data_IF_679159740002
#
_entry.id   IF_679159740002
#
_cell.length_a   1.000
_cell.length_b   1.000
_cell.length_c   1.000
_cell.angle_alpha   90.00
_cell.angle_beta   90.00
_cell.angle_gamma   90.00
#
_symmetry.space_group_name_H-M   'P 1'
#
loop_
_entity.id
_entity.type
_entity.pdbx_description
1 polymer ?
#
# COMPACT_ATOMS: atom_id res chain seq x y z
N UNK A 1 11.94 -3.96 -6.24
CA UNK A 1 12.01 -4.88 -7.53
C UNK A 1 12.02 -3.92 -8.68
N UNK A 2 11.20 -3.34 -9.00
CA UNK A 2 10.77 -2.26 -9.98
C UNK A 2 11.61 -1.06 -10.37
N UNK A 3 12.90 -1.75 -11.12
CA UNK A 3 13.93 -0.11 -11.02
C UNK A 3 12.83 0.46 -12.35
N UNK A 4 13.08 1.77 -12.19
CA UNK A 4 11.65 2.56 -13.34
C UNK A 4 12.93 2.27 -14.53
N UNK A 5 11.93 2.21 -15.39
CA UNK A 5 12.84 2.10 -17.23
C UNK A 5 13.20 2.97 -17.45
N UNK A 6 14.80 3.09 -17.90
CA UNK A 6 15.55 4.39 -18.70
C UNK A 6 14.79 5.17 -20.00
N UNK A 7 13.97 3.76 -20.54
CA UNK A 7 13.73 4.16 -21.90
C UNK A 7 11.87 4.75 -22.21
N UNK A 8 11.69 5.71 -22.51
CA UNK A 8 10.36 6.12 -22.94
C UNK A 8 9.08 4.88 -23.26
N UNK A 9 9.15 4.13 -23.98
CA UNK A 9 8.75 3.18 -24.37
C UNK A 9 8.45 1.99 -23.37
N UNK A 10 9.66 1.78 -22.36
CA UNK A 10 10.25 1.25 -21.32
C UNK A 10 8.50 1.71 -19.68
N UNK A 11 8.57 3.25 -19.74
CA UNK A 11 7.87 3.55 -18.51
C UNK A 11 6.13 3.67 -18.87
N UNK A 12 5.91 3.85 -20.34
CA UNK A 12 4.28 3.08 -20.78
C UNK A 12 4.15 2.10 -20.65
N UNK A 13 4.91 0.90 -20.99
CA UNK A 13 4.62 -0.31 -20.92
C UNK A 13 4.67 -0.42 -19.02
N UNK A 14 5.20 -0.15 -18.30
CA UNK A 14 5.28 -0.23 -17.10
C UNK A 14 4.02 0.71 -16.56
N UNK A 15 3.59 1.49 -17.36
CA UNK A 15 2.50 2.45 -16.44
C UNK A 15 1.23 1.48 -17.14
N UNK A 16 0.97 1.16 -18.02
CA UNK A 16 0.14 0.10 -19.00
C UNK A 16 -0.07 -0.56 -18.40
N UNK A 17 0.92 -1.79 -18.00
CA UNK A 17 0.91 -2.95 -17.59
C UNK A 17 0.10 -2.81 -15.89
N UNK A 18 0.58 -1.56 -14.77
CA UNK A 18 0.09 -1.38 -13.82
C UNK A 18 -1.36 -1.05 -13.56
N UNK A 19 -1.59 -0.38 -14.39
CA UNK A 19 -3.07 -0.11 -14.89
C UNK A 19 -3.95 -1.10 -15.24
N UNK A 20 -3.24 -2.33 -16.12
CA UNK A 20 -4.35 -2.97 -16.43
C UNK A 20 -4.70 -4.21 -15.41
N UNK A 21 -3.23 -4.34 -14.52
CA UNK A 21 -3.14 -5.71 -13.67
C UNK A 21 -4.22 -4.50 -12.25
N UNK A 22 -4.12 -3.80 -11.66
CA UNK A 22 -5.36 -2.84 -10.86
C UNK A 22 -6.38 -3.43 -11.45
N UNK A 23 -7.03 -2.65 -12.91
CA UNK A 23 -8.19 -2.78 -13.35
C UNK A 23 -8.71 -4.23 -13.34
N UNK A 24 -7.68 -5.20 -13.56
CA UNK A 24 -8.00 -6.40 -14.08
C UNK A 24 -8.33 -7.15 -12.44
N UNK A 25 -7.49 -6.96 -11.35
CA UNK A 25 -7.59 -7.85 -10.14
C UNK A 25 -9.22 -7.31 -9.65
N UNK A 26 -9.17 -6.23 -9.75
CA UNK A 26 -10.02 -5.04 -8.67
C UNK A 26 -11.63 -5.49 -9.46
N UNK A 27 -11.77 -5.80 -10.58
CA UNK A 27 -12.99 -5.89 -11.58
C UNK A 27 -13.09 -7.38 -11.22
N UNK A 28 -12.61 -8.08 -11.47
CA UNK A 28 -12.76 -9.29 -11.41
C UNK A 28 -13.28 -9.95 -10.20
N UNK A 29 -12.67 -9.45 -9.11
CA UNK A 29 -13.14 -10.37 -7.90
C UNK A 29 -14.52 -9.15 -7.60
N UNK A 30 -15.01 -8.33 -7.68
CA UNK A 30 -16.27 -7.30 -7.69
C UNK A 30 -17.14 -8.06 -8.83
N UNK A 31 -17.35 -8.62 -10.20
CA UNK A 31 -18.16 -9.29 -10.44
C UNK A 31 -18.06 -11.22 -10.37
N UNK A 32 -17.12 -11.68 -9.90
CA UNK A 32 -16.87 -12.78 -10.34
C UNK A 32 -16.77 -13.21 -8.78
N UNK A 33 -16.82 -13.09 -7.59
CA UNK A 33 -16.71 -13.21 -5.99
C UNK A 33 -17.68 -12.35 -5.09
N UNK A 34 -17.22 -11.27 -5.52
CA UNK A 34 -18.51 -10.12 -4.59
C UNK A 34 -19.76 -10.50 -4.57
N UNK A 35 -20.36 -10.17 -5.61
CA UNK A 35 -21.62 -9.89 -6.29
C UNK A 35 -21.91 -11.42 -5.85
N UNK A 36 -21.47 -12.78 -6.80
CA UNK A 36 -22.59 -13.62 -6.62
C UNK A 36 -22.46 -14.40 -5.22
N UNK A 37 -21.66 -14.04 -4.39
CA UNK A 37 -22.21 -14.18 -2.83
C UNK A 37 -23.10 -13.14 -1.84
N UNK A 38 -23.36 -12.71 -2.69
CA UNK A 38 -24.00 -11.28 -1.74
C UNK A 38 -23.45 -10.39 -0.94
N UNK A 39 -22.27 -10.25 -1.00
CA UNK A 39 -20.97 -9.49 -0.51
C UNK A 39 -21.12 -8.14 -0.38
N UNK A 40 -20.63 -7.32 0.20
CA UNK A 40 -20.54 -5.68 0.30
C UNK A 40 -18.99 -5.56 0.82
N UNK A 41 -18.46 -3.96 0.42
CA UNK A 41 -17.13 -3.58 0.92
C UNK A 41 -17.34 -2.22 1.39
N UNK A 42 -16.32 -2.07 1.97
CA UNK A 42 -15.97 -0.49 1.72
C UNK A 42 -16.06 0.88 0.78
N UNK A 43 -16.02 2.03 0.46
CA UNK A 43 -15.45 2.53 -1.14
C UNK A 43 -16.55 2.69 -2.03
N UNK A 44 -16.23 2.50 -2.96
CA UNK A 44 -17.23 2.65 -4.21
C UNK A 44 -17.57 1.57 -4.56
N UNK A 45 -17.03 0.42 -4.64
CA UNK A 45 -17.77 -0.98 -4.70
C UNK A 45 -19.11 -0.86 -3.99
N UNK A 46 -18.59 -0.75 -2.32
CA UNK A 46 -20.26 -0.60 -1.61
C UNK A 46 -21.07 0.20 -1.37
N UNK A 47 -20.79 1.18 -2.27
CA UNK A 47 -21.66 2.50 -2.70
C UNK A 47 -22.13 2.19 -3.79
N UNK A 48 -21.96 1.14 -4.75
CA UNK A 48 -22.56 1.00 -5.81
C UNK A 48 -23.33 -0.01 -5.83
N UNK A 49 -23.06 -1.21 -4.75
CA UNK A 49 -23.88 -2.51 -4.47
C UNK A 49 -25.04 -2.04 -3.53
N UNK A 50 -25.17 -0.74 -2.56
CA UNK A 50 -25.90 0.13 -2.19
C UNK A 50 -27.10 0.64 -3.30
N UNK A 51 -26.84 0.77 -4.27
CA UNK A 51 -27.06 1.70 -5.23
C UNK A 51 -27.95 0.27 -6.08
N UNK A 52 -27.51 -0.52 -6.13
CA UNK A 52 -27.84 -1.78 -7.22
C UNK A 52 -28.40 -2.69 -6.43
N UNK A 53 -28.67 -2.51 -5.33
CA UNK A 53 -29.41 -3.04 -3.97
C UNK A 53 -31.09 -2.72 -4.53
N UNK A 54 -31.32 -1.34 -4.12
CA UNK A 54 -32.31 -0.54 -4.20
C UNK A 54 -33.08 -0.71 -5.65
N UNK A 55 -32.30 -0.40 -7.10
CA UNK A 55 -32.51 0.45 -8.16
C UNK A 55 -32.06 -1.08 -9.13
N UNK A 56 -32.89 -1.88 -10.11
CA UNK A 56 -32.57 -2.91 -10.98
C UNK A 56 -31.60 -1.74 -12.10
N UNK A 57 -30.39 -1.21 -11.99
CA UNK A 57 -29.68 -0.89 -13.09
C UNK A 57 -27.85 -1.96 -13.07
N UNK A 58 -27.43 -1.69 -13.82
CA UNK A 58 -25.95 -2.55 -13.87
C UNK A 58 -25.10 -1.91 -12.96
N UNK A 59 -24.23 -3.11 -12.63
CA UNK A 59 -23.66 -2.78 -11.06
C UNK A 59 -21.91 -1.80 -12.26
N UNK A 60 -21.95 -2.00 -12.87
CA UNK A 60 -20.72 -1.13 -14.12
C UNK A 60 -20.74 -0.06 -14.32
N UNK A 61 -22.40 0.48 -14.98
CA UNK A 61 -22.97 1.56 -14.83
C UNK A 61 -22.91 3.00 -13.46
N UNK A 62 -23.51 2.18 -12.76
CA UNK A 62 -23.45 2.62 -11.13
C UNK A 62 -22.37 3.10 -10.98
N UNK A 63 -20.86 2.13 -11.06
CA UNK A 63 -19.98 2.47 -10.65
C UNK A 63 -18.82 3.11 -11.50
N UNK A 64 -18.99 3.09 -12.58
CA UNK A 64 -18.57 4.13 -13.65
C UNK A 64 -19.19 5.93 -13.15
N UNK A 65 -20.65 5.80 -13.43
CA UNK A 65 -21.23 7.48 -12.95
C UNK A 65 -20.66 8.02 -11.69
N UNK A 66 -20.52 7.37 -10.77
CA UNK A 66 -20.10 7.36 -9.47
C UNK A 66 -18.07 7.90 -9.56
N UNK A 67 -17.79 7.39 -10.41
CA UNK A 67 -16.36 7.44 -10.64
C UNK A 67 -15.67 8.69 -11.66
N UNK A 68 -17.14 9.01 -12.34
CA UNK A 68 -17.19 10.30 -13.39
C UNK A 68 -17.44 11.46 -12.30
N UNK A 69 -18.28 11.27 -11.32
CA UNK A 69 -18.48 12.65 -10.59
C UNK A 69 -17.47 12.80 -9.81
N UNK A 70 -16.60 11.68 -9.03
CA UNK A 70 -15.57 11.88 -8.44
C UNK A 70 -14.63 12.54 -9.17
N UNK A 71 -14.41 12.32 -10.89
CA UNK A 71 -13.40 12.25 -11.37
C UNK A 71 -13.61 14.04 -11.43
N UNK A 72 -14.63 14.72 -11.79
CA UNK A 72 -15.30 15.54 -11.83
C UNK A 72 -14.64 16.74 -10.77
N UNK A 73 -14.83 16.25 -9.47
CA UNK A 73 -14.92 16.72 -8.15
C UNK A 73 -13.35 16.90 -7.92
N UNK A 74 -12.91 15.90 -8.55
CA UNK A 74 -11.30 15.64 -8.35
C UNK A 74 -10.57 17.12 -9.43
N UNK A 75 -11.05 17.18 -10.45
CA UNK A 75 -10.52 18.26 -11.43
C UNK A 75 -10.61 19.23 -11.37
N UNK A 76 -11.93 19.69 -10.15
CA UNK A 76 -12.42 20.93 -9.79
C UNK A 76 -11.93 21.21 -8.59
N UNK A 77 -11.55 20.40 -7.51
CA UNK A 77 -10.66 20.64 -6.59
C UNK A 77 -9.22 20.51 -6.43
N UNK A 78 -8.44 19.51 -7.26
CA UNK A 78 -6.94 19.64 -7.31
C UNK A 78 -6.27 19.97 -8.46
N UNK A 79 -7.06 20.14 -9.86
CA UNK A 79 -6.25 20.79 -10.79
C UNK A 79 -6.29 19.49 -12.00
N UNK A 80 -5.81 19.57 -12.93
CA UNK A 80 -4.97 18.75 -14.12
C UNK A 80 -3.99 18.36 -14.04
N UNK A 81 -3.28 18.48 -13.06
CA UNK A 81 -2.07 17.32 -12.83
C UNK A 81 -2.43 16.35 -12.31
N UNK A 82 -3.40 16.14 -11.51
CA UNK A 82 -3.64 15.55 -10.19
C UNK A 82 -4.35 14.25 -10.81
N UNK A 83 -5.63 15.13 -12.28
CA UNK A 83 -6.37 13.91 -12.62
C UNK A 83 -5.71 13.40 -14.11
N UNK A 84 -4.70 13.98 -14.38
CA UNK A 84 -4.13 12.90 -15.40
C UNK A 84 -3.51 11.61 -14.89
N UNK A 85 -3.57 11.64 -13.32
CA UNK A 85 -3.08 10.60 -12.80
C UNK A 85 -4.00 9.48 -12.40
N UNK A 86 -5.14 9.90 -12.26
CA UNK A 86 -6.53 9.16 -11.70
C UNK A 86 -7.46 8.52 -13.02
N UNK A 87 -6.94 10.00 -13.66
CA UNK A 87 -7.98 9.03 -15.65
C UNK A 87 -7.56 7.87 -16.08
N UNK A 88 -6.45 7.30 -15.99
CA UNK A 88 -6.09 6.03 -16.69
C UNK A 88 -6.62 4.62 -16.15
N UNK A 89 -6.91 4.54 -14.51
CA UNK A 89 -7.46 3.47 -13.74
C UNK A 89 -8.66 3.87 -13.81
N UNK A 90 -9.29 5.24 -13.95
CA UNK A 90 -10.45 5.74 -13.14
C UNK A 90 -11.61 5.18 -14.51
N UNK A 91 -10.74 5.04 -15.93
CA UNK A 91 -11.50 4.61 -17.18
C UNK A 91 -11.16 3.14 -17.16
N UNK A 92 -10.21 2.83 -17.13
CA UNK A 92 -9.91 1.30 -17.50
C UNK A 92 -10.93 0.66 -16.10
N UNK A 93 -11.11 0.98 -15.05
CA UNK A 93 -10.98 -0.04 -14.04
C UNK A 93 -13.10 -0.21 -14.43
N UNK A 94 -13.46 0.98 -14.42
CA UNK A 94 -15.43 0.51 -15.08
C UNK A 94 -15.52 0.03 -16.50
N UNK A 95 -14.41 0.14 -17.43
CA UNK A 95 -14.28 -0.28 -18.96
C UNK A 95 -14.35 -2.40 -18.48
N UNK A 96 -13.41 -2.64 -17.94
CA UNK A 96 -12.73 -3.90 -16.86
C UNK A 96 -14.13 -4.62 -16.58
N UNK A 97 -14.87 -4.07 -15.66
CA UNK A 97 -16.38 -4.24 -14.95
C UNK A 97 -17.24 -4.46 -15.71
N UNK A 98 -17.25 -3.30 -16.83
CA UNK A 98 -18.72 -3.56 -17.93
C UNK A 98 -18.70 -4.80 -18.61
N UNK A 99 -16.93 -5.09 -19.06
CA UNK A 99 -16.60 -6.49 -20.16
C UNK A 99 -16.63 -7.55 -19.02
N UNK A 100 -16.54 -7.70 -17.58
CA UNK A 100 -16.65 -9.12 -16.69
C UNK A 100 -18.19 -8.88 -16.70
N UNK A 101 -19.27 -7.95 -16.71
CA UNK A 101 -20.45 -8.28 -16.09
C UNK A 101 -21.10 -9.14 -17.31
N UNK A 102 -20.36 -8.67 -18.31
CA UNK A 102 -20.88 -9.70 -19.41
C UNK A 102 -20.73 -10.90 -19.67
N UNK A 103 -19.52 -11.25 -18.86
CA UNK A 103 -18.88 -12.77 -18.71
C UNK A 103 -19.87 -13.48 -17.96
N UNK A 104 -20.67 -14.13 -18.37
CA UNK A 104 -21.41 -15.44 -17.47
C UNK A 104 -20.33 -16.56 -16.45
N UNK A 105 -19.92 -15.81 -15.94
CA UNK A 105 -18.54 -16.73 -15.26
C UNK A 105 -18.40 -16.40 -13.61
N UNK A 106 -18.85 -17.72 -13.01
CA UNK A 106 -18.25 -17.03 -11.65
C UNK A 106 -17.57 -18.06 -10.97
N UNK A 107 -16.56 -17.33 -10.98
CA UNK A 107 -15.02 -17.70 -10.20
C UNK A 107 -15.34 -18.72 -8.79
N UNK A 108 -15.88 -18.18 -8.37
CA UNK A 108 -16.15 -18.62 -6.68
C UNK A 108 -18.01 -18.35 -5.89
N UNK A 109 -18.62 -19.62 -5.97
CA UNK A 109 -19.65 -19.37 -5.16
C UNK A 109 -19.46 -19.91 -3.85
N UNK A 110 -18.95 -19.79 -2.91
CA UNK A 110 -18.77 -20.28 -2.04
C UNK A 110 -19.91 -20.17 -0.49
N UNK A 111 -20.04 -21.71 -0.50
CA UNK A 111 -20.73 -21.57 0.59
C UNK A 111 -20.92 -20.94 2.51
N UNK A 112 -19.05 -21.13 1.88
CA UNK A 112 -18.27 -20.62 3.50
C UNK A 112 -18.11 -18.46 2.90
N UNK A 113 -18.75 -17.83 3.09
CA UNK A 113 -18.73 -16.24 3.21
C UNK A 113 -17.56 -15.71 3.70
N UNK A 114 -17.00 -16.26 4.95
CA UNK A 114 -15.68 -15.38 5.37
C UNK A 114 -14.42 -16.09 4.69
N UNK A 115 -14.38 -17.27 3.87
CA UNK A 115 -13.68 -17.42 2.45
C UNK A 115 -13.72 -16.82 1.86
N UNK A 116 -14.70 -16.27 1.27
CA UNK A 116 -15.19 -14.98 0.39
C UNK A 116 -14.51 -13.97 0.66
N UNK A 117 -14.87 -13.50 1.95
CA UNK A 117 -14.43 -12.09 2.54
C UNK A 117 -12.61 -12.18 2.36
N UNK A 118 -12.08 -12.93 2.92
CA UNK A 118 -10.43 -13.06 2.54
C UNK A 118 -10.48 -12.73 1.32
N UNK A 119 -10.88 -13.58 0.02
CA UNK A 119 -10.67 -13.56 -1.04
C UNK A 119 -10.58 -12.26 -1.77
N UNK A 120 -11.70 -11.59 -1.37
CA UNK A 120 -12.54 -10.50 -2.19
C UNK A 120 -11.14 -9.17 -1.41
N UNK A 121 -10.35 -9.43 -0.48
CA UNK A 121 -10.11 -8.74 0.39
C UNK A 121 -8.23 -8.93 -0.27
N UNK A 122 -8.11 -10.01 -0.31
CA UNK A 122 -6.87 -10.36 -1.25
C UNK A 122 -6.60 -9.86 -2.60
N UNK A 123 -7.59 -9.89 -3.50
CA UNK A 123 -7.57 -9.38 -4.63
C UNK A 123 -7.74 -8.05 -4.93
N UNK A 124 -8.46 -7.16 -4.30
CA UNK A 124 -8.72 -5.66 -3.90
C UNK A 124 -7.50 -5.18 -3.24
N UNK A 125 -6.88 -5.81 -2.41
CA UNK A 125 -5.63 -5.39 -1.89
C UNK A 125 -4.31 -5.38 -2.99
N UNK A 126 -4.27 -6.19 -4.05
CA UNK A 126 -3.44 -6.45 -4.83
C UNK A 126 -3.75 -5.16 -6.14
N UNK A 127 -5.23 -5.31 -6.20
CA UNK A 127 -5.25 -4.01 -7.58
C UNK A 127 -5.52 -2.52 -7.11
N UNK A 128 -5.36 -2.21 -5.88
CA UNK A 128 -5.66 -0.96 -4.76
C UNK A 128 -3.52 -0.74 -4.48
N UNK A 129 -2.88 -1.88 -4.41
CA UNK A 129 -1.84 -1.45 -3.71
C UNK A 129 -0.54 -1.80 -5.20
N UNK A 130 -1.11 -2.23 -6.16
CA UNK A 130 -0.34 -2.25 -7.34
C UNK A 130 -0.83 -0.90 -8.29
N UNK A 131 -1.68 -0.02 -7.66
CA UNK A 131 -2.22 0.79 -7.92
C UNK A 131 -1.63 2.19 -7.57
N UNK A 132 -1.82 2.20 -6.17
CA UNK A 132 -0.62 3.35 -5.72
C UNK A 132 1.04 2.83 -5.75
N UNK A 133 1.68 1.92 -5.95
CA UNK A 133 2.92 1.87 -6.37
C UNK A 133 3.17 2.85 -7.95
N UNK A 134 2.12 2.72 -8.57
CA UNK A 134 2.18 3.51 -9.93
C UNK A 134 1.61 5.05 -9.47
N UNK A 135 1.48 5.58 -8.38
CA UNK A 135 0.67 6.79 -8.35
C UNK A 135 -0.82 6.76 -8.27
N UNK A 136 -0.99 5.96 -8.99
CA UNK A 136 -2.53 5.68 -9.82
C UNK A 136 -3.53 6.01 -8.75
N UNK A 137 -5.03 6.18 -8.64
CA UNK A 137 -6.17 6.10 -8.15
C UNK A 137 -6.96 5.61 -8.94
N UNK A 138 -7.84 4.63 -8.45
CA UNK A 138 -9.38 4.49 -9.23
C UNK A 138 -10.06 5.17 -9.47
N UNK A 139 -10.54 6.48 -9.29
CA UNK A 139 -11.38 7.22 -8.97
C UNK A 139 -12.49 7.06 -8.00
N UNK A 140 -11.81 6.61 -6.96
CA UNK A 140 -13.43 6.03 -5.68
C UNK A 140 -13.36 7.03 -4.73
N UNK A 141 -13.68 6.18 -3.24
CA UNK A 141 -13.02 6.75 -2.11
C UNK A 141 -11.93 7.34 -1.70
N UNK A 142 -10.37 6.60 -2.33
CA UNK A 142 -9.23 7.11 -2.04
C UNK A 142 -9.21 8.56 -2.94
N UNK A 143 -9.38 8.46 -4.33
CA UNK A 143 -9.93 10.33 -4.68
C UNK A 143 -10.63 11.02 -3.61
N UNK A 144 -11.67 10.96 -3.21
CA UNK A 144 -12.52 11.48 -2.51
C UNK A 144 -11.96 12.14 -1.17
N UNK A 145 -10.70 10.86 -0.63
CA UNK A 145 -10.11 11.19 0.42
C UNK A 145 -8.77 11.82 -0.04
N UNK A 146 -8.45 12.59 -0.61
CA UNK A 146 -7.48 13.32 -1.13
C UNK A 146 -7.99 14.37 -1.78
N UNK A 147 -9.17 14.45 -1.51
CA UNK A 147 -9.50 15.66 -2.15
C UNK A 147 -10.31 16.04 -0.90
N UNK A 148 -10.95 15.35 0.01
CA UNK A 148 -11.20 16.39 1.26
C UNK A 148 -9.69 16.23 1.83
N UNK A 149 -8.95 16.22 1.96
CA UNK A 149 -7.63 16.35 2.49
C UNK A 149 -7.21 17.28 2.40
N UNK A 150 -7.01 17.85 0.86
CA UNK A 150 -6.51 18.84 -0.12
C UNK A 150 -7.35 20.30 0.63
N UNK A 151 -8.45 19.81 0.79
CA UNK A 151 -9.26 21.13 0.27
C UNK A 151 -9.89 21.65 2.42
N UNK A 152 -9.90 20.23 2.84
CA UNK A 152 -10.59 20.53 4.45
C UNK A 152 -9.65 20.20 5.43
N UNK A 153 -8.92 18.85 5.29
CA UNK A 153 -8.69 18.31 6.18
C UNK A 153 -6.91 18.03 6.20
N UNK A 154 -6.28 19.41 5.69
CA UNK A 154 -4.62 18.91 5.36
C UNK A 154 -3.55 18.38 6.21
N UNK A 155 -4.05 18.55 7.84
CA UNK A 155 -3.36 17.55 8.68
C UNK A 155 -3.32 16.22 8.68
N UNK A 156 -4.73 15.52 8.34
CA UNK A 156 -4.74 14.26 8.29
C UNK A 156 -4.17 13.12 7.30
N UNK A 157 -3.79 12.17 7.40
CA UNK A 157 -3.37 10.85 6.59
C UNK A 157 -4.50 11.45 5.59
N UNK A 158 -4.39 10.81 4.25
CA UNK A 158 -5.31 10.12 3.65
C UNK A 158 -6.11 9.06 3.88
N UNK A 159 -5.27 8.04 3.95
CA UNK A 159 -5.69 6.91 4.62
C UNK A 159 -6.39 6.53 5.55
N UNK A 160 -6.78 7.55 6.79
CA UNK A 160 -7.38 8.08 8.17
C UNK A 160 -8.60 8.84 7.54
N UNK A 161 -8.94 9.55 6.89
CA UNK A 161 -9.91 10.16 5.25
C UNK A 161 -10.94 8.80 4.67
N UNK A 162 -10.05 8.21 4.30
CA UNK A 162 -10.30 7.23 3.60
C UNK A 162 -10.86 5.80 4.40
N UNK A 163 -10.15 5.68 5.26
CA UNK A 163 -10.92 4.59 6.46
C UNK A 163 -12.15 5.35 6.96
N UNK A 164 -12.49 6.59 7.39
CA UNK A 164 -13.51 6.65 7.94
C UNK A 164 -14.50 6.68 6.76
N UNK A 165 -14.11 7.25 5.23
CA UNK A 165 -15.30 7.05 4.50
C UNK A 165 -15.64 5.28 4.56
N UNK A 166 -14.95 4.59 4.42
CA UNK A 166 -15.21 3.30 4.29
C UNK A 166 -16.09 2.47 5.23
N UNK A 167 -15.74 3.06 6.88
CA UNK A 167 -16.75 2.55 8.24
C UNK A 167 -17.99 3.20 7.86
N UNK A 168 -18.03 4.65 7.08
CA UNK A 168 -19.65 4.53 6.83
C UNK A 168 -20.49 4.43 6.05
N UNK A 169 -19.71 3.56 4.75
CA UNK A 169 -20.32 2.77 3.71
C UNK A 169 -20.61 1.67 4.59
N UNK A 170 -19.76 0.91 4.97
CA UNK A 170 -20.13 -0.49 5.68
C UNK A 170 -20.95 -0.43 6.74
N UNK A 171 -20.82 0.28 8.03
CA UNK A 171 -22.25 0.92 8.78
C UNK A 171 -23.26 0.83 8.29
N UNK A 172 -23.64 1.94 6.80
CA UNK A 172 -25.15 1.63 6.05
C UNK A 172 -25.30 0.43 5.84
N UNK A 173 -24.17 -0.03 4.80
CA UNK A 173 -24.72 -1.49 4.43
C UNK A 173 -25.03 -2.94 5.81
N UNK A 174 -24.42 -2.48 6.79
CA UNK A 174 -25.43 -3.14 7.91
C UNK A 174 -26.76 -3.20 8.16
N UNK A 175 -27.55 -1.92 8.00
CA UNK A 175 -28.63 -1.60 7.84
C UNK A 175 -29.42 -2.10 6.58
N UNK A 176 -28.53 -2.34 5.59
CA UNK A 176 -29.26 -2.21 3.99
C UNK A 176 -29.14 -3.70 4.00
N UNK A 177 -28.45 -4.64 3.97
CA UNK A 177 -28.26 -5.90 3.97
C UNK A 177 -28.59 -6.73 4.75
N UNK A 178 -27.78 -6.70 5.95
CA UNK A 178 -27.50 -7.84 7.59
C UNK A 178 -26.25 -7.33 7.82
N UNK A 179 -26.25 -7.52 9.05
CA UNK A 179 -25.39 -7.14 9.88
C UNK A 179 -24.09 -8.17 10.19
N UNK A 180 -24.10 -9.65 9.74
CA UNK A 180 -23.32 -10.57 8.84
C UNK A 180 -22.70 -10.11 7.89
N UNK A 181 -22.71 -9.34 6.60
CA UNK A 181 -22.21 -8.96 5.74
C UNK A 181 -21.61 -7.81 6.17
N UNK A 182 -21.77 -7.38 7.08
CA UNK A 182 -21.22 -6.21 7.31
C UNK A 182 -19.52 -6.15 7.79
N UNK A 183 -20.01 -7.41 9.02
CA UNK A 183 -18.98 -8.08 9.18
C UNK A 183 -17.96 -8.68 8.59
N UNK A 184 -18.35 -9.17 7.63
CA UNK A 184 -17.62 -9.64 6.66
C UNK A 184 -16.62 -8.86 5.64
N UNK A 185 -17.46 -7.90 5.34
CA UNK A 185 -17.30 -6.33 5.23
C UNK A 185 -15.87 -5.87 5.69
N UNK A 186 -16.06 -5.80 6.95
CA UNK A 186 -14.60 -5.30 7.80
C UNK A 186 -13.58 -6.35 7.89
N UNK A 187 -13.89 -7.58 7.29
CA UNK A 187 -13.22 -8.55 7.03
C UNK A 187 -12.04 -8.23 5.80
N UNK A 188 -13.14 -8.15 4.97
CA UNK A 188 -12.46 -7.80 3.51
C UNK A 188 -11.68 -6.85 3.97
N UNK A 189 -11.88 -5.43 4.88
CA UNK A 189 -11.49 -4.47 4.43
C UNK A 189 -9.68 -4.39 5.29
N UNK A 190 -9.90 -5.84 6.70
CA UNK A 190 -8.66 -5.77 6.90
C UNK A 190 -7.47 -6.42 6.67
N UNK A 191 -8.45 -7.28 5.56
CA UNK A 191 -7.16 -8.38 4.52
C UNK A 191 -6.71 -7.17 3.32
N UNK A 192 -7.32 -6.25 2.66
CA UNK A 192 -7.14 -5.42 2.24
C UNK A 192 -5.69 -5.19 2.44
N UNK A 193 -6.33 -4.05 3.33
CA UNK A 193 -5.14 -3.03 4.01
C UNK A 193 -4.01 -3.78 4.62
N UNK A 194 -3.77 -5.11 4.54
CA UNK A 194 -2.99 -6.05 4.61
C UNK A 194 -1.79 -5.44 3.57
N UNK A 195 -2.87 -6.55 2.72
CA UNK A 195 -2.04 -6.76 1.52
C UNK A 195 -1.93 -5.44 0.91
N UNK A 196 -2.38 -4.21 0.73
CA UNK A 196 -1.91 -3.11 0.12
C UNK A 196 -0.89 -2.51 0.92
N UNK A 197 -0.64 -2.50 2.21
CA UNK A 197 0.65 -2.29 2.97
C UNK A 197 1.89 -3.26 2.72
N UNK A 198 1.78 -4.77 2.36
CA UNK A 198 2.64 -5.47 2.16
C UNK A 198 3.32 -5.01 0.84
N UNK A 199 2.37 -4.78 -0.22
CA UNK A 199 3.07 -4.27 -1.58
C UNK A 199 3.60 -3.17 -1.70
N UNK A 200 2.69 -2.08 -1.30
CA UNK A 200 3.20 -0.57 -1.32
C UNK A 200 4.57 -0.49 -0.16
N UNK A 201 4.45 -0.74 1.26
CA UNK A 201 6.04 -0.76 1.68
C UNK A 201 7.09 -1.78 1.70
N UNK A 202 6.44 -3.18 1.43
CA UNK A 202 7.06 -4.34 1.79
C UNK A 202 7.25 -5.13 2.97
N UNK A 203 7.25 -6.37 3.14
CA UNK A 203 7.27 -7.01 4.34
C UNK A 203 8.22 -6.76 5.33
N UNK A 204 7.85 -6.08 6.29
CA UNK A 204 9.44 -5.32 7.01
C UNK A 204 9.82 -4.17 6.77
N UNK A 205 9.56 -3.21 5.81
CA UNK A 205 9.88 -2.05 5.38
C UNK A 205 11.18 -2.81 4.55
N UNK A 206 11.70 -1.60 3.13
CA UNK A 206 12.37 -1.55 2.35
C UNK A 206 13.87 -1.83 3.19
N UNK A 207 14.34 -1.47 3.78
CA UNK A 207 15.46 -1.39 5.03
C UNK A 207 15.38 -0.91 6.29
N UNK A 208 16.00 -0.99 6.98
CA UNK A 208 16.35 -0.95 8.60
C UNK A 208 17.68 -0.11 9.03
N UNK A 209 17.20 0.96 9.79
CA UNK A 209 18.28 1.25 10.77
C UNK A 209 18.80 0.51 11.75
N UNK A 210 20.00 -0.14 11.48
CA UNK A 210 20.46 -1.00 12.69
C UNK A 210 22.07 0.00 13.52
N UNK A 211 21.77 0.63 14.57
CA UNK A 211 22.56 0.39 15.37
C UNK A 211 23.46 -0.64 16.31
N UNK A 212 24.76 0.07 16.41
CA UNK A 212 25.80 -0.96 17.17
C UNK A 212 26.04 -0.53 18.03
N UNK A 213 26.11 -0.11 19.39
CA UNK A 213 27.31 0.08 20.73
C UNK A 213 28.39 -1.29 20.82
N UNK A 214 29.37 -0.84 19.97
CA UNK A 214 30.38 -2.34 20.29
C UNK A 214 31.35 -1.93 22.44
N UNK A 215 31.76 -3.33 22.84
CA UNK A 215 32.45 -3.52 23.64
C UNK A 215 33.70 -2.53 23.47
N UNK A 216 34.34 -2.77 22.45
CA UNK A 216 35.75 -2.15 22.42
C UNK A 216 35.68 -1.58 21.07
N UNK A 217 37.45 -0.46 21.13
CA UNK A 217 37.56 -0.09 19.27
C UNK A 217 37.69 -1.31 19.06
N UNK A 218 38.37 -2.01 18.89
CA UNK A 218 38.71 -3.34 17.99
C UNK A 218 37.67 -3.76 17.41
N UNK A 219 36.74 -4.45 18.15
CA UNK A 219 35.79 -5.11 17.72
C UNK A 219 34.87 -3.97 16.80
N UNK A 220 34.61 -2.58 16.95
CA UNK A 220 34.52 -2.05 16.62
C UNK A 220 34.62 -1.68 15.28
N UNK A 221 36.04 -1.84 14.39
CA UNK A 221 36.55 -1.40 13.68
C UNK A 221 36.77 -2.79 12.39
N UNK A 222 36.78 -4.23 13.63
CA UNK A 222 36.21 -5.45 12.83
C UNK A 222 34.99 -5.60 12.10
N UNK A 223 33.68 -4.91 12.95
CA UNK A 223 32.12 -5.22 12.67
C UNK A 223 32.30 -4.09 11.24
N UNK A 224 32.98 -2.21 11.26
CA UNK A 224 33.24 -1.87 10.28
C UNK A 224 33.58 -2.22 8.81
N UNK A 225 34.80 -3.12 9.07
CA UNK A 225 35.45 -4.17 8.23
C UNK A 225 34.35 -4.34 7.16
N UNK A 226 33.77 -5.41 7.89
CA UNK A 226 32.58 -5.96 7.24
C UNK A 226 31.65 -5.51 6.39
N UNK A 227 30.88 -4.46 7.41
CA UNK A 227 30.20 -3.90 7.25
C UNK A 227 30.36 -3.14 5.50
N UNK A 228 31.58 -2.45 5.59
CA UNK A 228 31.64 -1.91 4.20
C UNK A 228 32.47 -2.42 3.02
N UNK A 229 33.16 -3.95 3.81
CA UNK A 229 33.73 -4.79 2.51
C UNK A 229 32.54 -6.04 2.33
N UNK A 230 32.20 -6.78 3.37
CA UNK A 230 30.78 -7.91 2.73
C UNK A 230 29.79 -7.85 2.15
N UNK A 231 29.44 -6.70 3.62
CA UNK A 231 27.78 -6.06 3.05
C UNK A 231 27.75 -5.07 1.99
N UNK A 232 29.29 -4.09 1.44
CA UNK A 232 28.72 -3.12 0.80
C UNK A 232 28.18 -2.19 1.19
N UNK A 233 28.03 -1.70 2.46
CA UNK A 233 27.09 -0.80 3.02
C UNK A 233 28.19 0.03 3.70
N UNK A 234 27.55 2.03 3.59
CA UNK A 234 27.87 2.79 4.40
C UNK A 234 27.58 2.50 6.09
N UNK A 235 28.53 3.09 6.50
CA UNK A 235 27.93 3.05 7.90
C UNK A 235 28.74 4.57 8.48
N UNK A 236 27.85 5.20 9.04
CA UNK A 236 27.80 6.50 10.00
C UNK A 236 28.51 6.14 11.39
N UNK A 237 29.35 6.84 11.87
CA UNK A 237 29.68 6.38 13.17
C UNK A 237 29.30 8.29 14.21
N UNK A 238 28.47 7.85 15.33
CA UNK A 238 28.15 9.00 16.43
C UNK A 238 29.12 8.96 17.72
N UNK A 239 29.63 9.96 18.20
CA UNK A 239 29.94 9.57 19.39
C UNK A 239 28.32 9.56 20.57
N UNK A 240 28.43 8.91 21.34
CA UNK A 240 27.55 8.47 22.49
C UNK A 240 28.12 8.14 23.66
N UNK A 241 27.16 8.73 24.72
CA UNK A 241 28.11 8.47 26.36
C UNK A 241 27.30 7.95 27.00
N UNK A 242 27.64 7.01 27.54
CA UNK A 242 26.53 6.15 28.38
C UNK A 242 26.38 6.49 29.87
N UNK A 243 24.96 7.23 30.04
CA UNK A 243 24.77 8.28 31.18
C UNK A 243 24.75 7.12 32.55
N UNK A 244 25.01 5.96 32.11
CA UNK A 244 24.98 5.21 33.84
C UNK A 244 26.86 4.70 33.91
N UNK A 245 27.01 4.05 32.86
CA UNK A 245 28.78 4.11 33.07
C UNK A 245 29.70 5.20 33.06
N UNK A 246 28.95 6.94 32.50
CA UNK A 246 29.75 7.65 32.19
C UNK A 246 31.26 7.49 31.00
N UNK A 247 30.75 6.52 30.61
CA UNK A 247 31.65 6.49 29.07
C UNK A 247 31.43 6.75 28.18
N UNK A 248 32.37 7.19 27.18
CA UNK A 248 32.13 7.53 26.09
C UNK A 248 32.72 6.60 24.64
N UNK A 249 31.26 6.52 24.32
CA UNK A 249 31.55 5.42 23.26
C UNK A 249 30.80 5.42 22.16
N UNK A 250 30.60 4.60 20.75
CA UNK A 250 30.83 5.38 19.84
C UNK A 250 29.84 4.28 19.20
N UNK A 251 28.24 4.51 19.04
CA UNK A 251 27.27 3.79 17.92
C UNK A 251 27.75 3.90 16.75
N UNK A 252 27.90 2.79 15.74
CA UNK A 252 27.99 2.18 14.62
C UNK A 252 26.44 2.33 13.93
N UNK A 253 26.32 3.23 12.84
CA UNK A 253 24.51 3.73 12.24
C UNK A 253 24.29 2.94 11.12
N UNK A 254 24.05 2.39 10.69
CA UNK A 254 23.73 1.13 8.85
C UNK A 254 22.40 1.17 9.09
N UNK A 255 22.39 1.81 7.33
CA UNK A 255 21.39 1.38 6.33
C UNK A 255 21.23 0.38 5.98
N UNK A 256 20.23 -0.39 6.01
CA UNK A 256 20.34 -2.01 5.11
C UNK A 256 19.15 -2.89 4.94
N UNK A 257 18.96 -3.77 4.13
CA UNK A 257 17.74 -4.27 4.24
C UNK A 257 17.86 -4.98 5.26
N UNK A 258 16.80 -5.92 5.61
CA UNK A 258 16.15 -6.51 6.42
C UNK A 258 16.96 -7.83 6.68
N UNK A 259 16.98 -8.73 5.19
CA UNK A 259 18.06 -9.72 5.18
C UNK A 259 19.57 -9.68 5.58
N UNK A 260 20.05 -8.18 5.53
CA UNK A 260 21.75 -8.05 5.88
C UNK A 260 21.55 -7.77 7.30
N UNK A 261 20.62 -7.49 7.85
CA UNK A 261 20.37 -7.12 9.33
C UNK A 261 21.01 -8.61 9.90
N UNK A 262 19.56 -9.31 9.25
CA UNK A 262 19.95 -10.83 9.92
C UNK A 262 21.66 -11.31 9.56
N UNK A 263 22.14 -10.81 9.21
CA UNK A 263 23.42 -11.24 8.67
C UNK A 263 24.14 -10.74 9.52
N UNK A 264 24.26 -9.53 9.75
CA UNK A 264 25.01 -8.46 10.77
C UNK A 264 24.64 -8.77 12.22
N UNK A 265 23.82 -9.15 12.46
CA UNK A 265 23.17 -9.88 13.67
C UNK A 265 23.77 -10.90 14.18
N UNK A 266 23.99 -11.75 13.35
CA UNK A 266 24.74 -12.88 13.24
C UNK A 266 26.82 -12.52 13.19
N UNK A 267 26.79 -12.07 12.91
CA UNK A 267 28.28 -11.91 12.70
C UNK A 267 28.45 -10.70 14.27
N UNK A 268 28.41 -9.82 14.62
CA UNK A 268 28.14 -9.18 15.28
C UNK A 268 28.44 -10.00 16.76
N UNK A 269 27.14 -10.92 16.91
CA UNK A 269 27.48 -11.43 18.15
C UNK A 269 28.31 -12.57 18.17
N UNK A 270 29.04 -13.00 16.76
CA UNK A 270 30.42 -13.46 17.29
C UNK A 270 31.69 -12.94 17.35
N UNK A 271 31.67 -11.95 16.87
CA UNK A 271 32.77 -10.87 17.17
C UNK A 271 32.60 -10.16 18.50
N UNK A 272 31.45 -9.72 18.89
CA UNK A 272 31.47 -9.05 19.95
C UNK A 272 29.93 -9.24 20.81
N UNK A 273 29.75 -10.49 21.52
CA UNK A 273 28.52 -10.95 22.01
C UNK A 273 28.02 -10.10 23.80
N UNK A 274 29.02 -9.12 23.76
CA UNK A 274 28.59 -7.81 24.62
C UNK A 274 28.03 -6.65 24.48
N UNK A 275 28.23 -7.02 22.67
CA UNK A 275 27.72 -5.71 21.44
C UNK A 275 25.83 -5.19 22.33
N UNK A 276 25.71 -3.74 22.43
CA UNK A 276 24.31 -3.44 22.17
C UNK A 276 23.72 -3.10 20.85
N UNK A 277 22.75 -3.60 20.51
CA UNK A 277 22.53 -3.49 19.02
C UNK A 277 20.76 -3.28 19.15
N UNK A 278 20.37 -2.02 18.18
CA UNK A 278 19.02 -1.85 18.09
C UNK A 278 18.80 -1.68 16.58
N UNK A 279 17.59 -2.30 15.76
CA UNK A 279 17.03 -2.36 14.78
C UNK A 279 15.64 -1.79 14.63
N UNK A 280 15.68 -0.69 13.81
CA UNK A 280 14.36 0.11 13.87
C UNK A 280 13.76 0.07 12.20
N UNK A 281 12.59 -0.17 11.31
CA UNK A 281 12.36 -0.10 10.50
C UNK A 281 12.27 1.16 9.91
N UNK A 282 12.74 1.25 8.72
CA UNK A 282 12.63 2.50 8.62
C UNK A 282 11.59 2.58 7.07
N UNK A 283 10.81 3.95 6.94
CA UNK A 283 9.63 3.81 6.13
C UNK A 283 10.01 4.62 4.90
N UNK A 284 10.77 5.30 4.64
CA UNK A 284 11.59 5.82 3.53
C UNK A 284 13.03 6.14 3.90
N UNK A 285 14.09 5.94 2.62
CA UNK A 285 15.20 6.42 2.54
C UNK A 285 15.58 6.96 1.64
N UNK A 286 15.85 7.63 1.05
CA UNK A 286 16.61 9.00 -0.32
C UNK A 286 18.07 8.91 0.31
N UNK A 287 18.53 8.85 -1.26
CA UNK A 287 20.15 9.21 -1.90
C UNK A 287 20.30 8.22 -2.93
N UNK A 288 21.72 8.56 -3.07
CA UNK A 288 22.28 7.93 -4.59
C UNK A 288 22.19 6.24 -4.43
N UNK A 289 22.16 5.52 -3.63
CA UNK A 289 21.83 4.04 -3.47
C UNK A 289 20.70 3.64 -2.92
N UNK A 290 19.45 4.52 -2.51
CA UNK A 290 18.35 4.51 -2.17
C UNK A 290 16.93 4.92 -3.34
N UNK A 291 16.33 5.69 -2.68
CA UNK A 291 15.23 6.18 -3.57
C UNK A 291 16.20 7.52 -3.80
N UNK A 292 15.62 7.94 -5.16
CA UNK A 292 15.64 9.22 -5.87
C UNK A 292 15.20 10.07 -5.00
N UNK A 293 16.30 11.52 -3.90
CA UNK A 293 15.20 12.11 -3.38
C UNK A 293 14.32 13.14 -4.25
N UNK A 294 14.56 12.85 -5.68
CA UNK A 294 13.30 14.28 -6.01
C UNK A 294 12.27 13.11 -6.95
N UNK A 295 12.46 11.89 -6.40
CA UNK A 295 10.84 11.22 -6.52
C UNK A 295 9.89 11.48 -5.36
N UNK A 296 10.38 11.93 -4.19
CA UNK A 296 9.47 11.70 -2.93
C UNK A 296 8.70 12.70 -2.55
N UNK A 297 7.98 13.84 -3.74
CA UNK A 297 6.95 14.43 -3.70
C UNK A 297 5.66 13.70 -3.98
N UNK A 298 5.77 12.45 -4.19
CA UNK A 298 4.73 11.85 -4.97
C UNK A 298 3.87 10.92 -3.83
N UNK A 299 3.53 10.92 -2.67
CA UNK A 299 3.33 10.02 -1.26
C UNK A 299 2.46 11.40 -0.81
#
# INVERSE_FOLDING_TARGET
MFRSPKTKAGKFLRETLIVLTSAFFGSSVQIFVMIPNGMTSGGMPGIARLITHFFPVSYSLVYYTLSMVVLIIAYFAMGKAEVKRIIALGFAYPIMLFIFEHIDYEFLRSPDPFLAAILIGIFYGIATGVGYIGGYSSGGTDTLARVIKFKFLNHLRTGDIQMALDIAIITVSAFVFDTNIAVYAIVTAVVAAKVISAITVGYGGRFVQFDIITSTKAKREQITEYILKDLNRAVTTHASRGEYTKEERRTLSIICTPAESIKLKKYVAEVDPDAFATVMALTNVWGKRFQDINEADNT
#
